data_IF_449827351514
#
_entry.id   IF_449827351514
#
_cell.length_a   1.000
_cell.length_b   1.000
_cell.length_c   1.000
_cell.angle_alpha   90.00
_cell.angle_beta   90.00
_cell.angle_gamma   90.00
#
_symmetry.space_group_name_H-M   'P 1'
#
loop_
_entity.id
_entity.type
_entity.pdbx_description
1 polymer ?
#
# COMPACT_ATOMS: atom_id res chain seq x y z
N UNK A 1 15.71 12.81 13.28
CA UNK A 1 15.10 11.97 12.62
C UNK A 1 13.74 12.21 11.52
N UNK A 2 13.49 11.44 10.31
CA UNK A 2 12.14 11.99 10.00
C UNK A 2 11.23 11.40 11.04
N UNK A 3 9.70 12.10 11.19
CA UNK A 3 9.06 11.71 11.56
C UNK A 3 8.62 10.29 11.49
N UNK A 4 8.37 9.43 12.39
CA UNK A 4 7.81 8.04 12.19
C UNK A 4 6.74 8.00 11.42
N UNK A 5 6.15 8.78 11.24
CA UNK A 5 4.83 8.57 10.36
C UNK A 5 5.14 9.15 8.93
N UNK A 6 5.93 9.81 8.33
CA UNK A 6 6.55 9.83 7.30
C UNK A 6 7.35 8.13 6.78
N UNK A 7 7.81 7.77 7.65
CA UNK A 7 8.58 6.59 6.91
C UNK A 7 7.51 5.55 6.96
N UNK A 8 6.64 5.16 7.71
CA UNK A 8 5.19 4.64 7.72
C UNK A 8 4.16 4.68 5.96
N UNK A 9 4.25 6.61 5.87
CA UNK A 9 3.59 6.54 4.48
C UNK A 9 4.73 6.13 3.37
N UNK A 10 5.84 6.62 3.57
CA UNK A 10 6.43 5.94 2.22
C UNK A 10 6.56 4.48 2.01
N UNK A 11 6.36 3.31 3.00
CA UNK A 11 6.55 2.27 3.28
C UNK A 11 5.17 1.66 2.35
N UNK A 12 4.16 2.57 3.16
CA UNK A 12 2.94 2.08 2.59
C UNK A 12 2.97 2.17 1.16
N UNK A 13 3.00 3.74 0.54
CA UNK A 13 3.24 4.05 -0.76
C UNK A 13 3.78 3.34 -1.78
N UNK A 14 5.40 3.24 -1.49
CA UNK A 14 5.99 1.89 -2.12
C UNK A 14 5.27 0.65 -2.13
N UNK A 15 4.68 -0.17 -1.28
CA UNK A 15 3.96 -1.32 -1.11
C UNK A 15 2.80 -0.50 -1.90
N UNK A 16 1.85 0.07 -2.01
CA UNK A 16 0.80 0.48 -3.04
C UNK A 16 1.70 -0.24 -4.54
N UNK A 17 2.35 1.00 -4.97
CA UNK A 17 2.60 0.82 -6.26
C UNK A 17 3.14 -0.68 -6.46
N UNK A 18 3.92 -1.09 -5.75
CA UNK A 18 4.43 -2.64 -6.10
C UNK A 18 3.21 -3.27 -5.92
N UNK A 19 2.34 -2.95 -5.28
CA UNK A 19 1.08 -4.15 -5.72
C UNK A 19 0.45 -4.32 -6.99
N UNK A 20 0.35 -3.05 -7.68
CA UNK A 20 -0.18 -2.49 -9.20
C UNK A 20 0.58 -2.85 -10.24
N UNK A 21 1.68 -3.20 -9.80
CA UNK A 21 2.83 -4.21 -10.92
C UNK A 21 2.87 -5.70 -10.88
N UNK A 22 2.82 -6.06 -9.76
CA UNK A 22 3.22 -7.38 -9.30
C UNK A 22 1.92 -8.41 -8.85
N UNK A 23 1.72 -8.37 -7.42
CA UNK A 23 0.36 -8.46 -7.27
C UNK A 23 0.17 -8.49 -5.27
N UNK A 24 -0.89 -8.63 -4.87
CA UNK A 24 -1.26 -8.22 -3.40
C UNK A 24 -0.06 -9.33 -2.90
N UNK A 25 -0.21 -10.38 -3.15
CA UNK A 25 0.86 -11.69 -2.51
C UNK A 25 1.93 -11.23 -2.51
N UNK A 26 2.05 -11.23 -3.61
CA UNK A 26 3.60 -11.56 -3.73
C UNK A 26 4.65 -9.97 -3.08
N UNK A 27 4.04 -9.23 -3.57
CA UNK A 27 4.16 -7.31 -2.47
C UNK A 27 4.19 -7.92 -1.30
N UNK A 28 3.25 -8.45 -0.17
CA UNK A 28 3.39 -8.45 1.03
C UNK A 28 4.78 -9.44 1.23
N UNK A 29 4.57 -10.42 0.83
CA UNK A 29 6.09 -11.37 0.86
C UNK A 29 7.26 -10.32 1.06
N UNK A 30 7.26 -9.54 -0.23
CA UNK A 30 8.96 -8.51 -0.60
C UNK A 30 9.16 -7.81 0.95
N UNK A 31 7.72 -7.18 0.49
CA UNK A 31 7.82 -6.12 1.59
C UNK A 31 7.48 -6.27 3.27
N UNK A 32 7.70 -7.17 3.44
CA UNK A 32 7.54 -7.40 4.95
C UNK A 32 8.63 -7.69 5.77
N UNK A 33 10.08 -8.19 4.86
CA UNK A 33 11.26 -8.31 5.53
C UNK A 33 12.00 -6.67 5.72
N UNK A 34 11.43 -6.28 4.29
CA UNK A 34 12.09 -4.68 4.17
C UNK A 34 11.59 -3.74 5.40
N UNK A 35 9.94 -3.50 5.86
CA UNK A 35 9.39 -2.89 6.81
C UNK A 35 9.73 -3.46 8.64
N UNK A 36 10.42 -4.98 8.26
CA UNK A 36 10.86 -5.12 9.71
C UNK A 36 12.22 -4.60 9.95
N UNK A 37 13.06 -5.24 8.69
CA UNK A 37 14.14 -4.18 9.14
C UNK A 37 14.35 -3.03 9.24
N UNK A 38 13.46 -1.61 8.30
CA UNK A 38 13.33 -0.20 8.57
C UNK A 38 12.83 -0.07 10.16
N UNK A 39 11.65 -1.01 10.90
CA UNK A 39 11.60 -0.48 12.18
C UNK A 39 12.62 -0.92 13.32
N UNK A 40 13.39 -1.99 12.64
CA UNK A 40 14.43 -2.87 13.50
C UNK A 40 15.64 -1.21 13.86
N UNK A 41 15.72 -0.97 12.34
CA UNK A 41 16.62 0.30 12.14
C UNK A 41 16.79 1.32 12.99
N UNK A 42 15.14 1.76 13.40
CA UNK A 42 14.84 2.47 13.70
C UNK A 42 14.69 2.57 15.00
N UNK A 43 14.59 1.46 15.72
CA UNK A 43 14.17 1.00 17.11
C UNK A 43 12.73 0.93 17.35
N UNK A 44 12.18 0.56 16.73
CA UNK A 44 10.35 1.19 16.75
C UNK A 44 9.79 -0.05 16.40
N UNK A 45 8.35 -0.27 17.06
CA UNK A 45 8.03 -1.29 16.67
C UNK A 45 7.36 -2.02 15.44
N UNK A 46 7.59 -3.41 15.27
CA UNK A 46 7.52 -3.99 14.01
C UNK A 46 6.15 -3.66 13.42
N UNK A 47 4.89 -3.62 14.75
CA UNK A 47 3.64 -3.97 14.28
C UNK A 47 3.25 -2.73 13.73
N UNK A 48 3.53 -1.12 13.70
CA UNK A 48 2.93 -0.58 12.59
C UNK A 48 3.36 -0.62 10.66
N UNK A 49 4.83 -1.35 11.41
CA UNK A 49 5.42 -1.03 9.90
C UNK A 49 4.61 -2.54 8.79
N UNK A 50 4.34 -3.62 9.75
CA UNK A 50 3.69 -4.74 8.83
C UNK A 50 2.18 -4.04 8.64
N UNK A 51 1.94 -3.40 9.26
CA UNK A 51 0.45 -3.09 9.30
C UNK A 51 0.41 -2.11 7.85
N UNK A 52 1.12 -1.19 8.05
CA UNK A 52 1.73 -0.26 6.65
C UNK A 52 1.54 -1.18 5.52
N UNK A 53 2.21 -2.66 5.28
CA UNK A 53 2.54 -3.26 4.19
C UNK A 53 1.25 -4.27 4.18
N UNK A 54 0.42 -4.78 4.67
CA UNK A 54 -0.84 -4.93 4.93
C UNK A 54 -1.59 -4.05 3.82
N UNK A 55 -2.24 -3.25 4.77
CA UNK A 55 -2.85 -2.05 3.66
C UNK A 55 -2.37 -1.87 2.56
N UNK A 56 -1.43 -1.73 2.29
CA UNK A 56 -0.53 -1.31 0.71
C UNK A 56 -0.67 -2.18 0.01
N UNK A 57 -0.06 -3.38 0.18
CA UNK A 57 -0.37 -4.95 -0.48
C UNK A 57 -2.19 -4.63 -0.85
N UNK A 58 -2.68 -4.34 -0.32
CA UNK A 58 -4.32 -4.54 -0.50
C UNK A 58 -4.77 -3.42 -1.68
N UNK A 59 -3.98 -2.71 -1.48
CA UNK A 59 -4.28 -1.54 -2.48
C UNK A 59 -3.63 -1.21 -4.19
N UNK A 60 -4.36 -2.18 -4.96
CA UNK A 60 -3.56 -2.19 -6.37
C UNK A 60 -4.98 -1.66 -7.27
N UNK A 61 -4.95 -0.11 -7.19
CA UNK A 61 -6.08 0.73 -7.81
C UNK A 61 -5.54 1.69 -9.00
N UNK A 62 -4.50 1.81 -9.01
CA UNK A 62 -3.70 2.48 -10.19
C UNK A 62 -3.65 1.76 -11.78
N UNK A 63 -3.96 0.26 -11.36
CA UNK A 63 -3.53 -0.53 -12.77
C UNK A 63 -4.77 -1.78 -13.12
N UNK A 64 -5.22 -2.11 -13.99
CA UNK A 64 -6.15 -3.25 -14.39
C UNK A 64 -5.25 -4.21 -13.97
N UNK A 65 -4.20 -4.20 -13.95
CA UNK A 65 -2.84 -5.56 -13.54
C UNK A 65 -2.63 -5.91 -12.31
N UNK A 66 -2.65 -4.85 -11.56
CA UNK A 66 -2.32 -4.99 -10.05
C UNK A 66 -3.19 -6.37 -9.20
N UNK A 67 -4.85 -6.84 -9.78
CA UNK A 67 -5.44 -7.16 -8.92
C UNK A 67 -6.78 -7.86 -10.57
N UNK A 68 -6.83 -9.40 -9.80
CA UNK A 68 -6.96 -10.04 -10.98
C UNK A 68 -8.45 -9.59 -11.93
N UNK A 69 -9.29 -8.91 -10.62
CA UNK A 69 -10.90 -8.91 -10.66
C UNK A 69 -10.49 -7.53 -11.10
N UNK A 70 -9.59 -6.91 -11.40
CA UNK A 70 -9.75 -5.68 -12.05
C UNK A 70 -9.73 -5.67 -13.80
N UNK A 71 -8.92 -6.50 -13.43
CA UNK A 71 -8.56 -7.25 -15.06
C UNK A 71 -10.17 -7.56 -15.92
N UNK A 72 -10.67 -8.49 -14.94
CA UNK A 72 -11.92 -9.35 -15.24
C UNK A 72 -12.82 -8.24 -15.82
N UNK A 73 -13.06 -7.84 -14.84
CA UNK A 73 -14.28 -6.58 -15.20
C UNK A 73 -13.57 -4.96 -16.46
N UNK A 74 -12.49 -5.46 -16.46
CA UNK A 74 -12.22 -4.29 -17.72
C UNK A 74 -12.68 -3.94 -19.02
N UNK A 75 -13.02 -5.54 -19.75
CA UNK A 75 -13.74 -6.02 -20.65
C UNK A 75 -15.14 -5.53 -20.95
N UNK A 76 -16.03 -6.28 -19.75
CA UNK A 76 -17.45 -6.34 -19.82
C UNK A 76 -18.25 -5.02 -19.03
N UNK A 77 -17.26 -4.13 -18.32
CA UNK A 77 -17.45 -2.73 -17.80
C UNK A 77 -17.00 -1.57 -18.83
N UNK A 78 -16.31 -1.89 -19.97
CA UNK A 78 -16.15 -1.31 -20.80
C UNK A 78 -15.20 0.13 -20.45
N UNK A 79 -14.24 -0.65 -19.26
CA UNK A 79 -12.96 0.66 -18.78
C UNK A 79 -12.37 0.42 -19.63
N UNK A 80 -11.29 1.60 -19.98
CA UNK A 80 -10.39 1.99 -20.38
C UNK A 80 -8.90 1.67 -18.96
N UNK A 81 -8.12 1.72 -19.43
CA UNK A 81 -6.75 1.26 -18.64
C UNK A 81 -6.46 2.49 -18.10
N UNK A 82 -6.91 3.92 -18.64
CA UNK A 82 -6.63 5.31 -18.09
C UNK A 82 -7.63 5.07 -17.12
N UNK A 83 -8.92 4.78 -17.06
CA UNK A 83 -9.69 4.96 -15.98
C UNK A 83 -9.28 4.44 -14.89
N UNK A 84 -8.83 3.17 -14.69
CA UNK A 84 -8.15 3.18 -13.41
C UNK A 84 -7.12 4.24 -12.74
N UNK A 85 -6.21 4.80 -12.96
CA UNK A 85 -5.68 5.53 -12.54
C UNK A 85 -6.30 7.26 -12.50
N UNK A 86 -7.04 6.92 -13.01
CA UNK A 86 -8.00 8.57 -12.66
C UNK A 86 -8.78 8.26 -11.58
N UNK A 87 -9.34 7.18 -11.56
CA UNK A 87 -9.98 7.04 -9.73
C UNK A 87 -9.15 6.25 -8.86
N UNK A 88 -7.70 5.40 -8.80
CA UNK A 88 -7.57 5.08 -8.42
C UNK A 88 -6.32 6.12 -7.35
N UNK A 89 -5.85 6.82 -8.35
CA UNK A 89 -4.49 7.95 -7.58
C UNK A 89 -5.30 8.97 -6.25
N UNK A 90 -6.52 9.13 -6.51
CA UNK A 90 -7.69 10.09 -5.77
C UNK A 90 -7.49 9.08 -4.26
N UNK A 91 -8.28 7.70 -4.26
CA UNK A 91 -8.52 6.76 -3.71
C UNK A 91 -6.98 6.15 -3.09
N UNK A 92 -6.41 6.54 -3.38
CA UNK A 92 -4.51 5.67 -2.98
C UNK A 92 -4.50 7.21 -2.03
N UNK A 93 -4.73 8.31 -2.38
CA UNK A 93 -4.16 9.35 -1.76
C UNK A 93 -5.02 9.82 -0.53
N UNK A 94 -6.67 9.18 -0.14
CA UNK A 94 -7.19 8.77 0.77
C UNK A 94 -6.84 8.07 1.79
N UNK A 95 -6.68 6.62 0.88
CA UNK A 95 -6.17 5.81 1.62
C UNK A 95 -4.70 6.34 2.70
N UNK A 96 -3.86 7.04 2.15
CA UNK A 96 -2.71 7.46 3.29
C UNK A 96 -2.79 7.98 3.98
N UNK A 97 -3.62 8.78 3.98
CA UNK A 97 -4.39 10.02 4.83
C UNK A 97 -5.19 9.59 5.90
N UNK A 98 -5.51 8.36 5.65
CA UNK A 98 -6.29 7.19 6.99
C UNK A 98 -5.82 7.09 7.51
N UNK A 99 -5.05 5.72 6.77
CA UNK A 99 -4.15 4.62 7.17
C UNK A 99 -3.12 5.25 8.05
N UNK A 100 -2.38 5.93 7.41
CA UNK A 100 -0.85 6.60 8.60
C UNK A 100 -1.53 7.18 9.44
N UNK A 101 -2.19 7.81 10.09
CA UNK A 101 -2.96 8.09 11.61
C UNK A 101 -3.51 7.02 12.20
N UNK A 102 -4.69 5.72 11.82
CA UNK A 102 -5.15 5.04 11.95
C UNK A 102 -4.31 4.38 12.83
N UNK A 103 -3.41 4.01 11.89
CA UNK A 103 -1.68 2.69 11.85
C UNK A 103 -1.40 3.35 13.29
N UNK A 104 -1.05 4.31 13.39
CA UNK A 104 -0.22 5.34 14.76
C UNK A 104 -1.58 4.98 15.79
N UNK A 105 -2.75 5.36 16.17
CA UNK A 105 -3.18 5.00 16.98
C UNK A 105 -3.53 3.97 17.60
N UNK A 106 -3.54 2.33 16.91
CA UNK A 106 -3.96 1.41 16.95
C UNK A 106 -3.05 0.76 17.18
N UNK A 107 -1.74 0.88 16.51
CA UNK A 107 -0.35 0.35 16.84
C UNK A 107 0.80 0.93 17.06
N UNK A 108 0.67 1.61 18.66
CA UNK A 108 1.97 2.78 18.50
C UNK A 108 3.15 2.32 18.31
N UNK A 109 4.04 2.63 17.95
CA UNK A 109 4.91 2.63 17.77
C UNK A 109 6.15 2.78 18.27
#
# INVERSE_FOLDING_TARGET
GLPLAVVLGLILVVTMFLSDVINNAATAVVMAPIAVGVANALGASIDPFLMAVAVGASCAFLTPIGHQSNTLVMGPGGYQFTDYWRMGLPLEILIVAISVPLILIVWPA
#
